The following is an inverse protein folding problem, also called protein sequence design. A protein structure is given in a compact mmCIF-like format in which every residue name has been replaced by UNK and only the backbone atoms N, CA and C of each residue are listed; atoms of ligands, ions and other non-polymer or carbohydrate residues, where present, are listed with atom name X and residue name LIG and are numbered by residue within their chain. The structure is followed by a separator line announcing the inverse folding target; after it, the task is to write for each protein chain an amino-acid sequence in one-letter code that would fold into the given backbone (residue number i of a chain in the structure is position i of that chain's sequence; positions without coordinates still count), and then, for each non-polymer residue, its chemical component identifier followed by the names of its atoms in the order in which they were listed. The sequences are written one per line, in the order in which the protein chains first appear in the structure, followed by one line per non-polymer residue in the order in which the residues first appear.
data_IF_166530783921
#
_entry.id   IF_166530783921
#
_cell.length_a   1.000
_cell.length_b   1.000
_cell.length_c   1.000
_cell.angle_alpha   90.00
_cell.angle_beta   90.00
_cell.angle_gamma   90.00
#
_symmetry.space_group_name_H-M   'P 1'
#
loop_
_entity.id
_entity.type
_entity.pdbx_description
1 polymer ?
#
# COMPACT_ATOMS: atom_id res chain seq x y z
N UNK A 1 38.35 8.93 7.16
CA UNK A 1 37.51 8.03 6.71
C UNK A 1 36.12 8.74 5.56
N UNK A 2 36.66 8.33 4.31
CA UNK A 2 36.51 8.91 3.46
C UNK A 2 34.51 9.39 3.18
N UNK A 3 34.21 10.04 2.65
CA UNK A 3 33.03 10.83 2.14
C UNK A 3 33.59 10.67 0.92
N UNK A 4 32.82 9.72 0.19
CA UNK A 4 33.07 9.70 -1.40
C UNK A 4 33.43 11.53 -2.30
N UNK A 5 33.95 11.51 -3.49
CA UNK A 5 33.70 12.73 -4.10
C UNK A 5 32.47 13.32 -4.09
N UNK A 6 31.83 12.67 -4.25
CA UNK A 6 30.51 12.80 -4.71
C UNK A 6 29.45 13.01 -3.75
N UNK A 7 29.97 13.47 -2.21
CA UNK A 7 28.84 13.75 -1.06
C UNK A 7 27.98 12.20 -0.73
N UNK A 8 28.35 11.26 -1.37
CA UNK A 8 28.03 9.99 -0.47
C UNK A 8 28.86 8.98 -0.04
N UNK A 9 28.14 8.42 1.00
CA UNK A 9 29.07 7.19 1.86
C UNK A 9 29.24 5.97 0.95
N UNK A 10 30.20 5.51 1.32
CA UNK A 10 30.53 3.79 0.59
C UNK A 10 29.49 3.08 1.47
N UNK A 11 29.05 2.47 1.08
CA UNK A 11 27.74 1.59 1.33
C UNK A 11 28.21 0.24 2.27
N UNK A 12 28.16 -0.57 3.02
CA UNK A 12 28.68 -1.78 3.71
C UNK A 12 26.46 -2.90 3.55
N UNK A 13 26.97 -3.60 3.67
CA UNK A 13 25.64 -4.93 3.63
C UNK A 13 26.02 -5.90 4.58
N UNK A 14 25.30 -6.43 5.28
CA UNK A 14 25.27 -7.33 6.56
C UNK A 14 24.09 -8.26 5.95
N UNK A 15 24.00 -9.66 5.68
CA UNK A 15 23.27 -10.49 4.93
C UNK A 15 22.59 -11.48 6.19
N UNK A 16 21.30 -11.76 5.91
CA UNK A 16 20.94 -12.80 6.97
C UNK A 16 21.03 -12.46 8.33
N UNK A 17 21.06 -11.59 8.56
CA UNK A 17 20.97 -10.52 10.13
C UNK A 17 19.46 -11.12 10.78
N UNK A 18 19.85 -12.11 11.79
CA UNK A 18 18.93 -12.36 12.82
C UNK A 18 18.25 -11.61 13.74
N UNK A 19 17.12 -11.23 13.63
CA UNK A 19 16.22 -10.62 14.25
C UNK A 19 14.74 -11.36 15.02
N UNK A 20 15.36 -11.35 16.34
CA UNK A 20 14.52 -12.03 17.49
C UNK A 20 13.20 -11.30 17.57
N UNK A 21 12.20 -12.30 17.55
CA UNK A 21 10.85 -11.62 17.87
C UNK A 21 10.32 -11.68 19.49
N UNK A 22 9.38 -11.08 19.89
CA UNK A 22 9.11 -11.75 21.27
C UNK A 22 8.65 -13.48 21.63
N UNK A 23 7.77 -13.84 20.82
CA UNK A 23 8.10 -14.85 21.13
C UNK A 23 8.52 -15.88 20.66
N UNK A 24 10.26 -15.65 20.42
CA UNK A 24 11.17 -16.67 20.42
C UNK A 24 11.23 -17.35 18.55
N UNK A 25 10.34 -16.47 17.89
CA UNK A 25 10.50 -17.01 16.59
C UNK A 25 11.54 -15.75 15.85
N UNK A 26 12.87 -15.82 15.31
CA UNK A 26 13.63 -15.18 14.62
C UNK A 26 13.22 -14.72 12.97
N UNK A 27 13.39 -13.58 12.54
CA UNK A 27 13.43 -13.38 11.38
C UNK A 27 14.54 -12.97 10.54
N UNK A 28 14.48 -12.99 9.56
CA UNK A 28 16.13 -12.59 8.86
C UNK A 28 16.02 -11.12 7.98
N UNK A 29 16.76 -10.63 8.35
CA UNK A 29 16.89 -9.10 7.55
C UNK A 29 18.23 -8.53 6.84
N UNK A 30 18.30 -8.32 5.79
CA UNK A 30 19.69 -8.08 5.25
C UNK A 30 19.73 -5.97 5.38
N UNK A 31 20.92 -5.69 6.05
CA UNK A 31 21.01 -4.02 6.76
C UNK A 31 22.23 -3.93 5.65
N UNK A 32 21.88 -2.86 5.15
CA UNK A 32 23.02 -1.58 4.37
C UNK A 32 23.02 -0.45 5.22
N UNK A 33 24.12 0.03 5.39
CA UNK A 33 24.29 0.94 5.93
C UNK A 33 25.92 1.43 5.74
N UNK A 34 25.56 3.06 6.09
CA UNK A 34 26.88 3.61 5.55
C UNK A 34 28.33 3.44 6.19
N UNK A 35 28.99 3.32 6.10
CA UNK A 35 30.99 2.72 6.28
C UNK A 35 31.04 3.68 6.71
N UNK A 36 31.06 4.04 8.32
CA UNK A 36 31.06 5.03 9.20
C UNK A 36 30.74 4.60 10.99
N UNK A 37 31.11 5.25 11.39
CA UNK A 37 31.65 5.15 12.83
C UNK A 37 30.35 6.58 13.40
N UNK A 38 29.67 7.08 12.72
CA UNK A 38 28.75 7.96 12.98
C UNK A 38 26.88 7.30 13.13
N UNK A 39 26.30 7.35 14.07
CA UNK A 39 24.87 6.65 14.10
C UNK A 39 24.36 7.68 12.92
N UNK A 40 23.20 6.83 12.28
CA UNK A 40 22.29 7.05 11.66
C UNK A 40 20.95 6.54 12.05
N UNK A 41 19.92 7.41 11.16
CA UNK A 41 18.17 6.70 11.74
C UNK A 41 18.14 5.31 10.34
N UNK A 42 17.53 4.67 10.81
CA UNK A 42 17.25 3.62 10.49
C UNK A 42 15.98 3.88 9.20
N UNK A 43 15.98 2.55 8.36
CA UNK A 43 14.24 3.00 7.64
C UNK A 43 14.40 1.01 7.77
N UNK A 44 13.11 0.86 8.03
CA UNK A 44 12.51 -0.34 8.02
C UNK A 44 11.39 -0.94 7.01
N UNK A 45 11.74 -2.20 6.37
CA UNK A 45 11.31 -2.67 4.93
C UNK A 45 10.77 -4.09 5.16
N UNK A 46 9.44 -4.18 5.85
CA UNK A 46 9.18 -5.87 5.62
C UNK A 46 8.58 -6.15 4.56
N UNK A 47 8.69 -7.26 4.06
CA UNK A 47 8.02 -7.94 2.57
C UNK A 47 7.73 -9.55 2.64
N UNK A 48 6.37 -10.06 2.04
CA UNK A 48 6.77 -11.32 1.84
C UNK A 48 6.95 -12.09 0.77
N UNK A 49 8.13 -10.93 -0.24
CA UNK A 49 7.89 -11.06 -1.13
C UNK A 49 9.34 -11.30 -1.71
N UNK A 50 10.17 -11.71 -0.45
CA UNK A 50 11.60 -11.99 -0.44
C UNK A 50 12.37 -10.88 -0.55
N UNK A 51 13.73 -10.76 0.71
CA UNK A 51 14.29 -9.58 1.19
C UNK A 51 15.53 -8.86 -0.28
N UNK A 52 15.29 -10.02 -1.34
CA UNK A 52 16.54 -9.30 -2.32
C UNK A 52 16.33 -9.42 -3.42
N UNK A 53 16.59 -8.12 -4.16
CA UNK A 53 16.42 -8.13 -5.67
C UNK A 53 17.29 -7.27 -6.58
N UNK A 54 17.53 -7.09 -7.30
CA UNK A 54 17.96 -5.57 -7.97
C UNK A 54 17.52 -4.44 -7.47
N UNK A 55 16.56 -4.40 -7.65
CA UNK A 55 15.28 -3.23 -7.31
C UNK A 55 15.59 -2.76 -5.64
N UNK A 56 15.67 -3.47 -4.91
CA UNK A 56 15.87 -3.89 -3.62
C UNK A 56 17.10 -3.11 -3.17
N UNK A 57 18.26 -3.93 -3.93
CA UNK A 57 19.59 -3.48 -3.21
C UNK A 57 19.91 -2.16 -4.39
N UNK A 58 19.23 -1.63 -5.14
CA UNK A 58 19.38 -0.56 -5.94
C UNK A 58 18.59 0.21 -4.82
N UNK A 59 17.68 0.53 -4.59
CA UNK A 59 17.05 1.58 -3.90
C UNK A 59 17.61 1.34 -1.83
N UNK A 60 18.06 0.27 -1.40
CA UNK A 60 18.48 -0.02 -0.22
C UNK A 60 19.86 1.12 -0.07
N UNK A 61 20.37 1.09 -1.34
CA UNK A 61 22.10 1.50 -1.69
C UNK A 61 21.53 2.67 -1.75
N UNK A 62 20.92 3.46 -2.31
CA UNK A 62 20.07 5.05 -2.73
C UNK A 62 20.35 5.34 -1.14
N UNK A 63 19.42 5.06 0.00
CA UNK A 63 19.22 5.42 0.92
C UNK A 63 20.65 5.47 1.91
N UNK A 64 20.96 4.08 1.84
CA UNK A 64 21.96 3.91 2.90
C UNK A 64 23.49 5.00 2.17
N UNK A 65 24.09 5.09 0.77
CA UNK A 65 24.66 6.12 0.49
C UNK A 65 24.49 7.51 0.66
N UNK A 66 23.40 7.72 1.39
CA UNK A 66 23.21 9.15 1.84
C UNK A 66 22.56 9.13 3.45
N UNK A 67 23.26 8.56 4.29
CA UNK A 67 23.32 8.37 5.81
C UNK A 67 22.07 7.44 6.57
N UNK A 68 21.31 6.72 6.13
CA UNK A 68 20.62 5.50 6.63
C UNK A 68 21.28 4.18 6.99
N UNK A 69 20.72 3.63 7.92
CA UNK A 69 20.57 2.18 7.90
C UNK A 69 19.47 1.72 7.25
N UNK A 70 19.58 1.15 6.22
CA UNK A 70 18.31 0.41 5.83
C UNK A 70 18.62 -1.07 5.81
N UNK A 71 17.28 -1.72 6.67
CA UNK A 71 16.58 -2.58 7.22
C UNK A 71 15.65 -3.53 5.67
N UNK A 72 16.02 -4.23 5.00
CA UNK A 72 14.74 -5.02 4.49
C UNK A 72 14.41 -6.70 4.98
N UNK A 73 13.85 -7.01 5.46
CA UNK A 73 13.30 -8.21 5.93
C UNK A 73 12.37 -9.02 5.98
N UNK A 74 12.22 -10.21 5.74
CA UNK A 74 11.46 -11.16 4.91
C UNK A 74 10.19 -10.96 6.54
N UNK A 75 9.09 -11.38 6.33
CA UNK A 75 8.11 -11.01 7.06
C UNK A 75 8.07 -13.26 7.58
N UNK A 76 7.18 -12.94 9.23
CA UNK A 76 7.26 -14.24 9.54
C UNK A 76 6.75 -14.91 8.13
N UNK A 77 7.84 -16.71 8.09
CA UNK A 77 7.46 -17.68 7.36
C UNK A 77 7.76 -17.35 5.86
N UNK A 78 8.43 -16.31 5.48
CA UNK A 78 8.88 -16.31 4.35
C UNK A 78 10.67 -16.35 4.12
N UNK A 79 10.65 -16.54 3.02
CA UNK A 79 12.13 -16.54 2.84
C UNK A 79 13.23 -17.13 3.78
N UNK A 80 14.04 -16.40 4.19
CA UNK A 80 14.70 -16.76 5.58
C UNK A 80 14.57 -16.79 6.92
N UNK A 81 13.33 -16.11 6.70
CA UNK A 81 12.59 -16.28 8.43
C UNK A 81 11.65 -17.21 8.68
N UNK A 82 11.94 -17.54 10.23
CA UNK A 82 11.12 -18.55 10.50
C UNK A 82 9.66 -18.33 10.95
N UNK A 83 9.00 -19.55 11.26
CA UNK A 83 7.34 -19.74 11.51
C UNK A 83 6.46 -19.60 10.43
N UNK A 84 5.58 -19.46 10.51
CA UNK A 84 4.62 -19.76 9.60
C UNK A 84 3.98 -18.39 8.90
N UNK A 85 3.55 -18.26 7.42
CA UNK A 85 2.94 -16.88 6.95
C UNK A 85 1.27 -17.03 7.26
N UNK A 86 1.05 -16.03 8.15
CA UNK A 86 -0.83 -16.06 7.50
C UNK A 86 -0.42 -14.61 7.53
N UNK A 87 -1.68 -14.26 6.42
CA UNK A 87 -0.90 -12.88 5.78
C UNK A 87 -2.17 -11.93 6.92
N UNK A 88 -0.93 -10.87 7.43
CA UNK A 88 -1.28 -9.79 8.43
C UNK A 88 -1.59 -9.64 9.90
N UNK A 89 -1.75 -11.33 10.12
CA UNK A 89 -1.81 -11.48 11.61
C UNK A 89 -0.51 -10.96 12.40
N UNK A 90 0.53 -11.62 12.19
CA UNK A 90 0.85 -11.29 12.65
C UNK A 90 2.32 -9.97 12.95
N UNK A 91 1.78 -8.89 11.69
CA UNK A 91 2.12 -7.93 11.20
C UNK A 91 2.77 -6.58 12.24
N UNK A 92 1.14 -6.85 13.34
CA UNK A 92 1.55 -5.81 13.82
C UNK A 92 3.13 -5.50 14.98
N UNK A 93 2.80 -6.59 15.79
CA UNK A 93 3.57 -7.47 16.62
C UNK A 93 4.91 -7.55 16.38
N UNK A 94 5.05 -8.39 15.21
CA UNK A 94 6.54 -8.77 14.51
C UNK A 94 6.97 -7.07 13.95
N UNK A 95 6.01 -6.09 13.47
CA UNK A 95 6.34 -4.83 12.84
C UNK A 95 6.99 -3.74 13.95
N UNK A 96 5.95 -3.84 15.00
CA UNK A 96 7.13 -3.24 16.24
C UNK A 96 8.50 -3.95 17.22
N UNK A 97 8.12 -4.70 17.03
CA UNK A 97 10.42 -5.81 17.39
C UNK A 97 11.04 -5.53 16.13
N UNK A 98 10.42 -5.36 15.02
CA UNK A 98 11.25 -5.16 13.71
C UNK A 98 11.66 -3.65 13.97
N UNK A 99 11.17 -2.50 14.44
CA UNK A 99 11.32 -1.41 14.54
C UNK A 99 12.69 -1.52 15.61
N UNK A 100 11.86 -1.69 17.04
CA UNK A 100 12.73 -1.74 18.08
C UNK A 100 14.19 -2.73 17.60
N UNK A 101 13.99 -3.36 17.59
CA UNK A 101 15.36 -4.11 17.20
C UNK A 101 16.68 -2.95 16.93
N UNK A 102 15.64 -2.74 15.50
CA UNK A 102 16.67 -1.83 14.55
C UNK A 102 17.42 -0.51 15.48
N UNK A 103 15.88 0.12 16.07
CA UNK A 103 16.43 1.30 17.28
C UNK A 103 18.08 0.72 17.96
N UNK A 104 17.58 -0.50 18.43
CA UNK A 104 18.53 -0.97 19.82
C UNK A 104 20.19 -0.62 19.04
N UNK A 105 19.99 -0.95 17.81
CA UNK A 105 21.26 -1.20 17.04
C UNK A 105 22.50 -0.19 17.24
N UNK A 106 24.02 -0.36 17.71
CA UNK A 106 25.05 0.35 17.74
C UNK A 106 24.99 1.48 16.75
N UNK A 107 24.69 1.31 15.57
CA UNK A 107 24.74 2.18 14.33
C UNK A 107 23.36 3.22 14.32
N UNK A 108 22.79 2.84 14.96
CA UNK A 108 21.29 3.79 14.93
C UNK A 108 20.96 4.79 15.43
N UNK A 109 20.77 5.55 15.27
CA UNK A 109 20.66 7.15 16.23
C UNK A 109 19.44 7.26 17.08
N UNK A 110 18.62 5.96 16.80
CA UNK A 110 17.13 5.96 17.65
C UNK A 110 15.75 6.35 17.11
N UNK A 111 16.33 6.92 15.71
CA UNK A 111 15.25 7.54 14.90
C UNK A 111 14.63 6.50 13.74
N UNK A 112 13.67 5.89 13.88
CA UNK A 112 13.33 5.25 12.70
C UNK A 112 12.04 5.26 11.81
N UNK A 113 12.41 5.16 10.53
CA UNK A 113 11.15 5.34 9.55
C UNK A 113 10.98 4.10 8.76
N UNK A 114 9.93 3.67 8.19
CA UNK A 114 9.14 2.92 7.73
C UNK A 114 8.78 3.22 6.12
N UNK A 115 8.76 2.30 5.00
CA UNK A 115 8.17 2.62 3.79
C UNK A 115 7.79 1.26 3.16
N UNK A 116 6.65 0.93 1.93
CA UNK A 116 6.78 0.39 1.47
C UNK A 116 5.43 0.41 0.50
N UNK A 117 5.10 -0.54 -0.38
CA UNK A 117 4.06 -0.59 -1.01
C UNK A 117 3.19 -1.79 -0.69
N UNK A 118 1.87 -2.01 -1.31
CA UNK A 118 0.64 -2.74 -1.47
C UNK A 118 0.77 -3.25 0.07
N UNK A 119 0.85 -4.43 0.21
CA UNK A 119 0.80 -5.57 1.56
C UNK A 119 2.46 -4.91 2.53
N UNK A 120 3.31 -4.12 2.09
CA UNK A 120 4.18 -3.57 2.98
C UNK A 120 3.86 -2.09 3.22
N UNK A 121 2.73 -1.83 2.51
CA UNK A 121 2.48 -0.12 3.05
C UNK A 121 1.30 -0.88 4.23
N UNK A 122 0.40 -1.83 3.87
CA UNK A 122 -0.69 -2.07 5.09
C UNK A 122 -0.04 -2.35 6.54
N UNK A 123 1.05 -3.01 6.44
CA UNK A 123 1.88 -3.91 7.68
C UNK A 123 2.09 -2.79 8.37
N UNK A 124 2.48 -2.28 7.77
CA UNK A 124 3.34 -0.51 8.36
C UNK A 124 1.97 -0.01 9.40
N UNK A 125 1.13 -0.19 9.39
CA UNK A 125 -0.37 1.02 9.78
C UNK A 125 -0.72 -0.15 10.72
N UNK A 126 -0.25 -1.59 11.00
CA UNK A 126 -0.37 -2.52 11.73
C UNK A 126 0.22 -2.66 12.73
N UNK A 127 1.69 -2.11 12.34
CA UNK A 127 2.83 -1.91 13.43
C UNK A 127 2.49 -0.82 14.11
N UNK A 128 2.46 0.41 13.82
CA UNK A 128 2.13 1.86 14.13
C UNK A 128 1.22 1.75 15.22
N UNK A 129 0.30 0.65 14.92
CA UNK A 129 -0.61 0.51 16.25
C UNK A 129 -0.63 -0.18 17.32
N UNK A 130 0.71 -0.40 17.23
CA UNK A 130 1.46 -1.22 18.67
C UNK A 130 2.45 -0.46 19.21
N UNK A 131 2.00 1.52 18.39
CA UNK A 131 2.89 2.52 19.03
C UNK A 131 4.84 2.01 19.51
N UNK A 132 5.14 1.74 18.49
CA UNK A 132 6.81 1.91 18.99
C UNK A 132 7.18 2.93 18.96
N UNK A 133 7.95 2.87 20.10
CA UNK A 133 8.24 4.71 20.42
C UNK A 133 9.59 5.19 19.57
N UNK A 134 10.22 4.13 18.68
CA UNK A 134 11.10 4.30 17.56
C UNK A 134 10.98 5.19 16.47
N UNK A 135 9.73 5.11 16.09
CA UNK A 135 8.91 4.80 15.31
C UNK A 135 8.68 6.52 14.93
N UNK A 136 8.90 7.29 13.44
CA UNK A 136 9.25 8.53 13.53
C UNK A 136 8.31 8.94 12.46
N UNK A 137 8.00 8.26 11.43
CA UNK A 137 8.10 8.24 9.93
C UNK A 137 7.29 7.38 9.14
N UNK A 138 6.47 7.46 8.56
CA UNK A 138 5.95 6.13 7.66
C UNK A 138 5.89 7.05 6.20
N UNK A 139 6.26 6.05 5.21
CA UNK A 139 5.92 6.01 3.64
C UNK A 139 5.18 5.19 3.07
N UNK A 140 3.79 5.22 3.21
CA UNK A 140 2.99 4.05 2.54
C UNK A 140 2.43 4.32 1.24
N UNK A 141 2.78 3.49 0.14
CA UNK A 141 2.59 3.21 -1.39
C UNK A 141 1.73 2.78 -1.60
N UNK A 142 0.21 3.25 -2.35
CA UNK A 142 -0.33 2.00 -2.76
C UNK A 142 -0.64 1.44 -1.89
N UNK A 143 -1.57 1.63 -0.88
CA UNK A 143 -1.71 1.15 0.16
C UNK A 143 -3.25 0.45 0.49
N UNK A 144 -3.04 -1.02 0.05
CA UNK A 144 -4.62 -1.54 0.06
C UNK A 144 -5.61 -0.89 1.87
N UNK A 145 -6.78 -0.79 1.60
CA UNK A 145 -7.82 -0.36 2.63
C UNK A 145 -8.15 -1.41 3.36
N UNK A 146 -8.87 -1.55 4.25
CA UNK A 146 -9.53 -2.78 5.46
C UNK A 146 -10.24 -3.33 3.85
N UNK A 147 -10.53 -4.57 4.45
CA UNK A 147 -11.00 -5.59 3.33
C UNK A 147 -12.53 -4.95 2.82
N UNK A 148 -13.19 -4.91 3.60
CA UNK A 148 -14.67 -4.39 3.05
C UNK A 148 -14.86 -3.14 2.51
N UNK A 149 -13.45 -1.98 2.13
CA UNK A 149 -13.68 -0.89 1.92
C UNK A 149 -13.45 -1.56 0.34
N UNK A 150 -12.25 -1.89 0.03
CA UNK A 150 -12.14 -3.25 -1.18
C UNK A 150 -12.52 -3.34 -1.92
N UNK A 151 -13.12 -4.83 -0.64
CA UNK A 151 -14.24 -5.57 -0.99
C UNK A 151 -15.55 -5.53 -0.71
N UNK A 152 -16.65 -4.78 -0.93
CA UNK A 152 -17.93 -3.67 -0.02
C UNK A 152 -18.78 -4.88 -0.07
N UNK A 153 -18.78 -5.69 -1.42
CA UNK A 153 -19.68 -6.91 -1.59
C UNK A 153 -19.57 -7.84 0.10
N UNK A 154 -17.98 -7.98 0.88
CA UNK A 154 -17.75 -8.77 1.42
C UNK A 154 -17.17 -10.04 0.63
N UNK A 155 -17.13 -10.59 -0.69
CA UNK A 155 -16.19 -11.16 -1.20
C UNK A 155 -14.86 -11.00 -1.64
N UNK A 156 -13.82 -11.40 -1.46
CA UNK A 156 -12.93 -11.19 -2.05
C UNK A 156 -12.65 -11.17 -3.93
N UNK A 157 -12.12 -10.91 -4.32
CA UNK A 157 -11.69 -10.69 -5.91
C UNK A 157 -11.10 -11.98 -6.12
N UNK A 158 -11.91 -12.37 -7.31
CA UNK A 158 -10.81 -13.86 -7.83
C UNK A 158 -9.18 -13.52 -7.62
N UNK A 159 -9.24 -12.19 -8.51
CA UNK A 159 -7.34 -11.78 -8.19
C UNK A 159 -6.96 -12.10 -7.34
N UNK A 160 -7.31 -11.80 -5.93
CA UNK A 160 -6.83 -11.89 -4.72
C UNK A 160 -6.21 -13.57 -4.50
N UNK A 161 -6.86 -14.67 -4.96
CA UNK A 161 -6.79 -15.65 -5.19
C UNK A 161 -5.60 -16.09 -5.65
N UNK A 162 -4.81 -15.49 -6.66
CA UNK A 162 -3.72 -15.75 -7.46
C UNK A 162 -2.34 -14.67 -6.27
N UNK A 163 -2.85 -13.83 -5.67
CA UNK A 163 -2.17 -13.17 -3.92
C UNK A 163 -1.66 -14.43 -3.36
N UNK A 164 -2.34 -14.77 -3.09
CA UNK A 164 -2.97 -16.02 -1.77
C UNK A 164 -1.57 -17.22 -2.54
N UNK A 165 -2.19 -17.51 -3.78
CA UNK A 165 -1.35 -18.23 -4.41
C UNK A 165 0.58 -18.48 -4.67
N UNK A 166 0.43 -16.95 -5.15
CA UNK A 166 1.67 -16.15 -4.90
C UNK A 166 2.63 -16.70 -3.90
N UNK A 167 1.85 -16.10 -2.69
CA UNK A 167 2.36 -16.04 -1.56
C UNK A 167 2.44 -17.30 -0.24
N UNK A 168 1.95 -18.50 -0.93
CA UNK A 168 1.68 -19.46 -0.27
C UNK A 168 2.82 -20.66 -0.31
N UNK A 169 3.58 -20.32 -0.26
CA UNK A 169 5.41 -20.93 0.13
C UNK A 169 5.77 -19.87 1.12
N UNK A 170 7.15 -20.71 1.52
CA UNK A 170 7.82 -19.58 1.79
C UNK A 170 9.11 -18.84 0.54
N UNK A 171 9.14 -19.14 -0.89
CA UNK A 171 9.56 -18.36 -1.39
C UNK A 171 8.05 -18.38 -2.61
N UNK A 172 8.13 -16.54 -3.64
CA UNK A 172 7.19 -16.40 -4.25
C UNK A 172 7.10 -18.17 -5.35
N UNK A 173 5.58 -18.09 -5.79
CA UNK A 173 5.02 -19.19 -6.44
C UNK A 173 5.04 -18.81 -7.84
N UNK A 174 5.66 -19.32 -8.88
CA UNK A 174 5.46 -18.69 -10.34
C UNK A 174 3.90 -19.22 -10.44
N UNK A 175 3.21 -17.83 -10.74
CA UNK A 175 1.85 -17.67 -11.32
C UNK A 175 1.41 -17.95 -12.94
N UNK A 176 2.42 -17.64 -13.64
CA UNK A 176 2.08 -18.20 -15.16
C UNK A 176 1.85 -19.75 -15.50
N UNK A 177 2.60 -20.32 -14.33
CA UNK A 177 2.23 -22.02 -14.71
C UNK A 177 0.55 -22.40 -14.43
N UNK A 178 0.20 -21.12 -14.10
CA UNK A 178 -1.28 -21.71 -13.83
C UNK A 178 -2.37 -20.47 -14.58
N UNK A 179 -3.84 -21.83 -14.99
CA UNK A 179 -4.55 -21.42 -15.94
C UNK A 179 -5.66 -20.76 -15.04
N UNK A 180 -5.21 -19.19 -14.78
CA UNK A 180 -6.13 -18.54 -14.14
C UNK A 180 -7.23 -18.14 -15.01
N UNK A 181 -7.40 -18.31 -16.00
CA UNK A 181 -8.98 -18.22 -16.68
C UNK A 181 -9.58 -19.22 -16.16
N UNK A 182 -9.53 -20.76 -16.11
CA UNK A 182 -10.12 -21.88 -15.84
C UNK A 182 -10.60 -21.61 -14.29
N UNK A 183 -9.91 -20.96 -13.74
CA UNK A 183 -9.73 -21.06 -11.90
C UNK A 183 -10.68 -19.76 -11.46
N UNK A 184 -10.61 -18.50 -12.42
CA UNK A 184 -11.61 -17.11 -12.72
C UNK A 184 -13.11 -17.62 -12.74
N UNK A 185 -13.07 -18.73 -13.65
CA UNK A 185 -15.12 -18.81 -14.05
C UNK A 185 -15.38 -20.29 -13.12
N UNK A 186 -14.28 -20.68 -11.95
CA UNK A 186 -14.75 -22.27 -11.39
C UNK A 186 -15.94 -21.91 -10.21
N UNK A 187 -16.86 -22.32 -9.86
CA UNK A 187 -17.75 -22.60 -8.94
C UNK A 187 -17.92 -23.33 -8.50
N UNK A 188 -18.31 -23.64 -7.10
CA UNK A 188 -18.39 -22.69 -5.83
C UNK A 188 -17.19 -21.75 -5.84
N UNK A 189 -16.90 -19.93 -5.41
CA UNK A 189 -15.58 -19.61 -5.63
C UNK A 189 -15.03 -20.41 -3.94
N UNK A 190 -15.96 -21.00 -2.97
CA UNK A 190 -14.72 -21.62 -2.15
C UNK A 190 -13.93 -22.32 -2.24
N UNK A 191 -14.18 -23.04 -3.12
CA UNK A 191 -13.15 -24.28 -3.44
C UNK A 191 -12.46 -24.02 -5.15
N UNK A 192 -12.54 -22.59 -5.38
CA UNK A 192 -11.12 -22.46 -6.41
C UNK A 192 -10.25 -22.55 -6.11
N UNK A 193 -9.58 -22.38 -5.38
CA UNK A 193 -8.31 -23.23 -4.69
C UNK A 193 -7.68 -24.63 -5.33
N UNK A 194 -8.58 -25.44 -5.37
CA UNK A 194 -8.31 -26.84 -6.09
C UNK A 194 -8.06 -27.02 -7.13
N UNK A 195 -8.57 -26.08 -8.11
CA UNK A 195 -7.85 -25.86 -9.26
C UNK A 195 -6.59 -25.49 -9.20
N UNK A 196 -5.69 -25.04 -8.52
CA UNK A 196 -4.16 -24.36 -8.66
C UNK A 196 -3.21 -25.66 -8.13
N UNK A 197 -4.08 -26.88 -7.84
CA UNK A 197 -3.13 -27.74 -7.73
C UNK A 197 -2.54 -27.94 -5.86
N UNK A 198 -3.02 -26.76 -5.09
CA UNK A 198 -2.50 -26.65 -4.16
C UNK A 198 -3.74 -25.86 -3.23
N UNK A 199 -3.86 -26.76 -2.09
CA UNK A 199 -5.14 -26.03 -1.13
C UNK A 199 -4.71 -24.97 -0.37
N UNK A 200 -5.28 -23.51 -0.50
CA UNK A 200 -4.87 -22.49 0.08
C UNK A 200 -6.38 -22.05 0.85
N UNK A 201 -5.92 -22.52 2.13
CA UNK A 201 -6.80 -21.93 3.29
C UNK A 201 -7.01 -20.99 3.70
N UNK A 202 -6.51 -20.07 3.38
CA UNK A 202 -6.29 -18.42 3.58
C UNK A 202 -7.75 -18.13 2.82
N UNK A 203 -7.79 -18.34 1.28
CA UNK A 203 -8.74 -18.01 0.64
C UNK A 203 -10.24 -19.00 1.23
N UNK A 204 -10.41 -19.36 1.59
CA UNK A 204 -11.81 -20.45 2.36
C UNK A 204 -12.25 -19.74 3.39
N UNK A 205 -10.93 -19.40 4.07
CA UNK A 205 -11.74 -18.68 5.64
C UNK A 205 -11.84 -16.99 5.17
N UNK A 206 -11.22 -16.78 4.37
CA UNK A 206 -11.75 -15.09 4.17
C UNK A 206 -13.07 -15.45 3.71
N UNK A 207 -13.84 -16.41 2.26
CA UNK A 207 -15.11 -16.56 1.96
C UNK A 207 -16.08 -16.90 2.96
N UNK A 208 -15.48 -17.34 4.14
CA UNK A 208 -16.58 -17.82 5.10
C UNK A 208 -16.58 -16.75 6.30
N UNK A 209 -16.18 -15.79 6.31
CA UNK A 209 -16.01 -13.97 6.92
C UNK A 209 -16.89 -13.33 5.56
N UNK A 210 -17.77 -13.44 5.63
CA UNK A 210 -18.81 -13.01 4.40
C UNK A 210 -18.34 -11.13 4.87
N UNK A 211 -18.57 -10.80 6.27
CA UNK A 211 -18.97 -9.55 7.16
C UNK A 211 -17.93 -9.26 7.91
N UNK A 212 -17.91 -7.81 8.41
CA UNK A 212 -16.49 -7.02 9.15
C UNK A 212 -17.01 -7.89 10.89
N UNK A 213 -16.59 -8.91 10.97
CA UNK A 213 -16.45 -9.76 12.54
C UNK A 213 -15.19 -9.32 12.82
N UNK A 214 -14.84 -10.29 14.33
CA UNK A 214 -13.94 -10.42 14.70
C UNK A 214 -12.70 -10.63 14.31
N UNK A 215 -12.67 -11.74 12.87
CA UNK A 215 -11.81 -12.59 12.52
C UNK A 215 -11.64 -11.32 11.74
N UNK A 216 -11.87 -10.00 10.62
CA UNK A 216 -11.31 -9.17 10.24
C UNK A 216 -11.08 -8.04 10.98
N UNK A 217 -11.60 -7.59 12.28
CA UNK A 217 -11.53 -6.44 12.82
C UNK A 217 -9.73 -6.78 13.59
N UNK A 218 -9.32 -7.87 13.04
CA UNK A 218 -7.59 -8.17 14.23
C UNK A 218 -6.73 -7.84 13.52
N UNK A 219 -6.91 -7.11 12.24
CA UNK A 219 -6.10 -6.89 11.09
C UNK A 219 -6.55 -5.27 10.53
N UNK A 220 -7.62 -4.97 10.64
CA UNK A 220 -8.25 -3.91 10.48
C UNK A 220 -7.73 -2.34 10.94
N UNK A 221 -7.60 -0.53 10.50
CA UNK A 221 -7.31 0.09 11.22
C UNK A 221 -8.10 1.26 10.73
N UNK A 222 -8.82 1.03 9.69
CA UNK A 222 -9.45 2.13 8.77
C UNK A 222 -10.39 3.20 10.33
N UNK A 223 -10.80 2.74 10.87
CA UNK A 223 -11.38 3.03 12.33
C UNK A 223 -10.71 3.67 13.35
N UNK A 224 -9.17 3.49 13.17
CA UNK A 224 -8.07 3.46 14.30
C UNK A 224 -7.21 4.96 14.64
N UNK A 225 -7.68 5.77 13.13
CA UNK A 225 -6.35 6.97 13.28
C UNK A 225 -6.53 8.01 14.16
N UNK A 226 -7.51 7.95 14.93
CA UNK A 226 -7.27 8.55 16.05
C UNK A 226 -6.36 8.06 17.52
N UNK A 227 -5.60 6.46 17.37
CA UNK A 227 -4.61 6.22 17.90
C UNK A 227 -3.40 6.46 17.38
N UNK A 228 -3.10 7.01 16.29
CA UNK A 228 -1.94 7.36 15.47
C UNK A 228 -1.42 8.71 16.03
N UNK A 229 -0.10 8.91 16.18
CA UNK A 229 -0.05 10.34 16.17
C UNK A 229 1.84 10.44 15.39
N UNK A 230 1.55 9.74 14.20
CA UNK A 230 2.90 9.89 12.55
C UNK A 230 2.59 10.89 11.96
N UNK A 231 3.65 11.38 11.21
CA UNK A 231 3.53 11.62 9.89
C UNK A 231 3.71 11.13 8.59
N UNK A 232 2.81 10.77 8.00
CA UNK A 232 2.81 9.98 6.57
C UNK A 232 2.84 10.47 5.36
N UNK A 233 3.96 9.87 4.89
CA UNK A 233 4.15 10.42 3.24
C UNK A 233 2.73 8.71 2.29
N UNK A 234 2.01 9.83 2.07
CA UNK A 234 0.88 8.47 1.16
C UNK A 234 0.96 8.96 -0.38
N UNK A 235 1.25 7.51 -0.82
CA UNK A 235 1.62 7.56 -2.58
C UNK A 235 1.07 6.59 -3.29
N UNK A 236 -0.21 7.12 -4.02
CA UNK A 236 -0.47 6.01 -5.39
C UNK A 236 -0.69 6.90 -6.37
N UNK A 237 -1.66 5.40 -7.00
CA UNK A 237 -1.87 6.16 -8.97
C UNK A 237 -3.90 6.08 -8.84
N UNK A 238 -4.02 6.83 -9.87
CA UNK A 238 -5.36 6.96 -10.38
C UNK A 238 -6.30 5.64 -10.85
N UNK A 239 -4.92 4.83 -11.28
CA UNK A 239 -5.65 3.61 -12.10
C UNK A 239 -5.07 2.37 -11.02
N UNK A 240 -4.64 2.05 -10.01
CA UNK A 240 -4.47 1.58 -8.73
C UNK A 240 -5.76 0.57 -8.49
N UNK A 241 -5.23 -0.39 -8.70
CA UNK A 241 -6.60 -1.43 -8.20
C UNK A 241 -6.63 -1.54 -6.51
N UNK A 242 -5.78 -0.99 -5.83
CA UNK A 242 -5.84 -0.86 -4.34
C UNK A 242 -6.14 1.16 -3.82
N UNK A 243 -5.93 1.77 -4.77
CA UNK A 243 -6.15 2.73 -5.16
C UNK A 243 -7.18 3.45 -4.17
N UNK A 244 -7.96 2.63 -3.34
CA UNK A 244 -9.48 3.37 -2.38
C UNK A 244 -8.65 3.58 -0.97
N UNK A 245 -7.75 3.00 -0.93
CA UNK A 245 -6.89 2.97 0.71
C UNK A 245 -6.01 4.30 0.55
N UNK A 246 -5.37 4.78 -0.32
CA UNK A 246 -4.68 5.27 0.07
C UNK A 246 -5.43 7.08 0.69
N UNK A 247 -6.02 7.58 -0.40
CA UNK A 247 -6.72 8.93 0.17
C UNK A 247 -7.62 8.96 1.24
N UNK A 248 -8.25 7.47 1.52
CA UNK A 248 -8.67 7.13 3.05
C UNK A 248 -7.80 7.07 4.43
N UNK A 249 -6.70 6.55 3.95
CA UNK A 249 -5.85 6.77 4.97
C UNK A 249 -5.36 8.68 5.77
N UNK A 250 -5.20 8.70 4.27
CA UNK A 250 -4.35 10.43 3.98
C UNK A 250 -5.82 10.96 4.93
N UNK A 251 -6.73 10.94 4.79
CA UNK A 251 -7.98 11.59 5.52
C UNK A 251 -8.48 11.68 6.56
N UNK A 252 -8.05 10.42 6.66
CA UNK A 252 -8.47 9.45 8.05
C UNK A 252 -7.06 10.17 8.82
N UNK A 253 -6.01 10.53 8.73
CA UNK A 253 -4.88 11.09 9.65
C UNK A 253 -4.89 11.94 9.51
N UNK A 254 -5.13 13.32 8.35
CA UNK A 254 -5.81 14.26 8.56
C UNK A 254 -6.63 14.97 9.03
N UNK A 255 -7.46 14.15 9.47
CA UNK A 255 -8.61 14.99 10.24
C UNK A 255 -8.91 13.95 11.74
N UNK A 256 -8.35 12.90 12.25
CA UNK A 256 -8.26 12.35 13.12
C UNK A 256 -7.08 11.50 14.23
N UNK A 257 -6.01 11.64 13.09
CA UNK A 257 -4.72 11.35 14.16
C UNK A 257 -4.48 12.31 15.91
N UNK A 258 -3.99 11.72 16.24
CA UNK A 258 -4.11 11.77 18.26
C UNK A 258 -3.66 12.99 17.96
N UNK A 259 -2.63 13.98 17.55
CA UNK A 259 -2.38 15.25 17.86
C UNK A 259 -2.31 15.74 16.45
N UNK A 260 -2.51 17.08 16.80
CA UNK A 260 -2.78 18.68 15.70
C UNK A 260 -1.31 18.37 15.17
N UNK A 261 0.24 17.89 15.68
CA UNK A 261 0.89 17.87 14.88
C UNK A 261 1.06 16.73 13.90
N UNK A 262 0.17 15.54 13.97
CA UNK A 262 0.12 14.39 13.31
C UNK A 262 -0.97 14.43 12.75
N UNK A 263 -2.00 15.65 12.04
CA UNK A 263 -3.25 15.88 11.78
C UNK A 263 -2.37 16.51 10.48
N UNK A 264 -1.87 17.33 10.75
CA UNK A 264 -1.00 18.37 9.97
C UNK A 264 0.53 18.18 8.89
N UNK A 265 0.38 16.84 9.91
CA UNK A 265 2.22 16.65 9.28
C UNK A 265 1.56 15.06 8.00
N UNK A 266 0.56 15.39 7.04
CA UNK A 266 0.06 14.53 6.14
C UNK A 266 0.32 14.99 4.85
N UNK A 267 1.11 13.84 4.22
CA UNK A 267 1.10 14.46 2.45
C UNK A 267 0.77 13.49 1.63
N UNK A 268 0.21 13.77 0.73
CA UNK A 268 -0.52 12.81 -0.44
C UNK A 268 -0.17 13.05 -1.77
N UNK A 269 0.17 11.73 -2.69
CA UNK A 269 0.76 12.04 -3.91
C UNK A 269 -0.13 11.20 -4.93
N UNK A 270 -0.86 11.83 -5.69
CA UNK A 270 -2.00 10.66 -6.84
C UNK A 270 -0.79 10.78 -8.15
N UNK A 271 -0.65 10.43 -8.46
CA UNK A 271 -0.38 10.28 -9.58
C UNK A 271 -1.01 9.75 -11.08
N UNK A 272 -0.74 9.75 -12.32
CA UNK A 272 -1.57 8.56 -13.24
C UNK A 272 -1.11 7.04 -13.28
N UNK A 273 -0.84 6.49 -12.27
CA UNK A 273 0.11 5.18 -12.32
C UNK A 273 -1.25 4.59 -11.89
N UNK A 274 -0.67 3.11 -12.47
CA UNK A 274 -0.85 1.92 -11.70
C UNK A 274 -0.81 1.42 -10.51
N UNK A 275 -0.65 0.24 -9.98
CA UNK A 275 -0.22 -0.38 -8.83
C UNK A 275 1.59 -0.24 -8.99
N UNK A 276 1.93 -0.60 -9.73
CA UNK A 276 3.34 -0.67 -9.81
C UNK A 276 3.52 1.15 -10.68
N UNK A 277 3.75 1.62 -9.24
CA UNK A 277 3.83 3.63 -9.57
C UNK A 277 5.20 3.88 -10.35
N UNK A 278 4.86 4.84 -11.08
CA UNK A 278 6.13 6.08 -11.28
C UNK A 278 6.94 5.19 -12.40
N UNK A 279 6.29 4.20 -13.23
CA UNK A 279 7.04 3.11 -14.13
C UNK A 279 7.18 3.84 -15.54
N UNK A 280 6.31 3.99 -16.08
CA UNK A 280 5.80 4.62 -17.62
C UNK A 280 5.02 6.10 -17.63
N UNK A 281 5.45 6.28 -18.85
CA UNK A 281 4.13 7.79 -19.26
C UNK A 281 3.30 6.87 -19.64
N UNK A 282 3.02 6.02 -19.77
CA UNK A 282 2.03 5.47 -21.05
C UNK A 282 1.07 4.27 -19.74
N UNK A 283 -0.17 4.32 -19.79
CA UNK A 283 -1.31 2.96 -19.48
C UNK A 283 -1.90 2.76 -20.72
N UNK A 284 -1.64 1.44 -21.20
CA UNK A 284 -2.41 1.05 -22.48
C UNK A 284 -1.99 2.02 -23.63
N UNK A 285 -3.47 2.37 -24.32
CA UNK A 285 -3.08 3.62 -25.78
C UNK A 285 -2.81 5.14 -25.04
N UNK A 286 -3.04 5.05 -23.44
CA UNK A 286 -2.66 6.49 -23.12
C UNK A 286 -1.56 7.21 -22.83
N UNK A 287 -1.10 8.28 -22.99
CA UNK A 287 -0.01 8.63 -22.76
C UNK A 287 0.12 9.95 -21.97
N UNK A 288 0.42 10.29 -20.91
CA UNK A 288 0.19 11.44 -19.58
C UNK A 288 1.45 11.74 -20.01
N UNK A 289 2.11 11.92 -20.77
CA UNK A 289 3.96 12.71 -20.78
C UNK A 289 4.32 13.00 -20.29
N UNK A 290 5.68 13.33 -20.03
CA UNK A 290 6.98 13.41 -19.27
C UNK A 290 6.84 13.80 -18.25
N UNK A 291 5.91 14.68 -17.94
CA UNK A 291 5.59 15.08 -16.27
C UNK A 291 5.49 14.36 -15.49
N UNK A 292 4.26 12.87 -16.17
CA UNK A 292 3.86 12.16 -15.40
C UNK A 292 4.52 10.96 -14.57
N UNK A 293 6.03 11.04 -14.83
CA UNK A 293 6.83 10.07 -13.72
C UNK A 293 8.01 11.71 -13.20
N UNK A 294 7.82 11.04 -12.09
CA UNK A 294 8.82 12.07 -11.10
C UNK A 294 9.64 11.39 -10.23
N UNK A 295 11.00 12.37 -9.89
CA UNK A 295 12.14 11.97 -9.51
C UNK A 295 11.35 11.26 -7.73
N UNK A 296 10.80 10.09 -7.48
CA UNK A 296 9.95 9.81 -6.33
C UNK A 296 11.02 9.35 -5.22
N UNK A 297 12.46 8.52 -5.60
CA UNK A 297 13.15 8.54 -4.61
C UNK A 297 13.74 9.90 -3.91
N UNK A 298 13.84 11.07 -4.52
CA UNK A 298 14.22 12.15 -3.90
C UNK A 298 13.42 12.63 -3.44
N UNK A 299 12.32 12.64 -3.48
CA UNK A 299 11.16 13.09 -2.39
C UNK A 299 11.01 12.66 -1.54
N UNK A 300 11.06 10.89 -1.14
CA UNK A 300 11.32 9.79 -0.29
C UNK A 300 11.86 10.52 0.06
N UNK A 301 13.14 10.50 -0.04
CA UNK A 301 14.37 11.17 0.59
C UNK A 301 14.51 12.34 1.51
N UNK A 302 14.14 13.41 0.72
CA UNK A 302 13.43 14.80 1.56
C UNK A 302 12.33 14.10 2.85
N UNK A 303 11.51 13.67 2.61
CA UNK A 303 10.53 13.08 3.68
C UNK A 303 11.67 13.06 4.78
N UNK A 304 12.60 11.59 4.78
CA UNK A 304 12.99 10.89 5.70
C UNK A 304 14.14 12.00 6.29
N UNK A 305 15.06 12.63 5.17
CA UNK A 305 15.58 13.67 5.95
C UNK A 305 14.82 15.07 7.21
N UNK A 306 14.32 15.38 6.65
CA UNK A 306 13.41 16.20 7.48
C UNK A 306 12.80 15.42 8.50
N UNK A 307 12.16 14.07 8.82
CA UNK A 307 11.46 13.55 9.80
C UNK A 307 12.20 12.91 10.58
N UNK A 308 13.29 12.30 9.89
CA UNK A 308 14.72 11.16 10.49
C UNK A 308 15.76 12.06 11.12
N UNK A 309 16.06 13.38 10.27
CA UNK A 309 17.42 13.98 10.45
C UNK A 309 17.28 15.20 10.79
N UNK A 310 15.97 15.71 11.66
CA UNK A 310 15.73 17.15 11.46
C UNK A 310 16.36 17.90 10.08
N UNK A 311 16.21 17.78 9.41
CA UNK A 311 16.83 18.50 8.13
C UNK A 311 15.82 19.37 7.70
N UNK A 312 16.01 21.06 8.08
CA UNK A 312 15.01 21.95 7.40
C UNK A 312 14.86 21.59 6.09
N UNK A 313 14.18 21.21 5.05
CA UNK A 313 14.31 21.35 3.74
C UNK A 313 13.47 21.67 2.65
N UNK A 314 12.24 22.32 3.48
CA UNK A 314 10.83 22.95 3.25
C UNK A 314 10.02 22.39 2.20
N UNK A 315 10.35 20.69 2.58
CA UNK A 315 9.12 19.74 2.50
C UNK A 315 7.79 19.96 2.91
N UNK A 316 7.72 20.54 3.85
CA UNK A 316 6.19 20.82 5.11
C UNK A 316 5.66 22.23 4.59
N UNK A 317 6.77 22.92 4.12
CA UNK A 317 5.88 24.47 3.52
C UNK A 317 5.45 24.07 1.89
N UNK A 318 5.64 22.64 1.48
CA UNK A 318 4.83 22.60 0.43
C UNK A 318 3.51 22.15 0.02
N UNK A 319 2.53 22.45 -0.19
CA UNK A 319 0.90 22.04 -0.45
C UNK A 319 1.18 20.54 -0.20
N UNK A 320 0.12 20.26 1.19
CA UNK A 320 -0.36 18.61 1.38
C UNK A 320 -0.33 18.09 0.26
N UNK A 321 -1.25 18.29 -0.55
CA UNK A 321 -1.86 17.12 -1.58
C UNK A 321 -1.20 17.96 -3.15
N UNK A 322 -0.67 16.93 -4.01
CA UNK A 322 -0.05 16.93 -5.07
C UNK A 322 -0.92 15.78 -5.96
N UNK A 323 -1.60 16.19 -7.02
CA UNK A 323 -2.53 15.01 -7.90
C UNK A 323 -2.10 15.56 -9.04
N UNK A 324 -2.20 14.34 -10.27
CA UNK A 324 -2.00 14.36 -11.27
C UNK A 324 -3.45 14.81 -12.20
N UNK A 325 -3.86 15.82 -12.96
CA UNK A 325 -5.12 16.05 -13.51
C UNK A 325 -4.71 15.25 -14.75
N UNK A 326 -5.44 14.16 -14.86
CA UNK A 326 -5.79 13.39 -16.11
C UNK A 326 -6.18 13.98 -17.27
N UNK A 327 -6.09 14.62 -18.83
CA UNK A 327 -6.59 15.49 -19.85
C UNK A 327 -5.77 16.48 -19.85
N UNK A 328 -5.93 17.63 -18.83
CA UNK A 328 -4.48 18.79 -18.70
C UNK A 328 -2.87 17.91 -18.52
N UNK A 329 -2.93 16.88 -18.19
CA UNK A 329 -1.72 16.16 -18.19
C UNK A 329 -0.56 17.21 -17.32
N UNK A 330 -0.86 16.97 -15.97
CA UNK A 330 -0.44 18.49 -15.37
C UNK A 330 -0.66 17.95 -13.70
N UNK A 331 0.39 18.05 -13.23
CA UNK A 331 0.30 17.82 -11.63
C UNK A 331 -0.47 19.31 -10.88
N UNK A 332 -1.03 19.49 -10.00
CA UNK A 332 -1.85 20.28 -9.18
C UNK A 332 -1.33 20.01 -8.04
N UNK A 333 -0.88 21.42 -7.08
CA UNK A 333 -0.66 21.45 -5.67
C UNK A 333 -1.95 22.11 -4.79
N UNK A 334 -2.46 21.51 -4.10
CA UNK A 334 -3.33 21.35 -3.16
C UNK A 334 -3.13 21.19 -1.58
N UNK A 335 -4.60 22.26 -1.11
CA UNK A 335 -4.47 22.42 0.57
C UNK A 335 -4.80 21.33 1.62
N UNK A 336 -5.96 20.44 0.66
CA UNK A 336 -6.41 19.13 1.32
C UNK A 336 -7.39 18.15 0.15
N UNK A 337 -7.72 17.12 0.86
CA UNK A 337 -8.14 16.24 0.22
C UNK A 337 -8.75 15.67 0.52
N UNK A 338 -10.53 15.84 0.37
CA UNK A 338 -11.15 16.28 -1.16
C UNK A 338 -10.59 17.79 -1.33
N UNK A 339 -10.53 18.57 -2.45
CA UNK A 339 -10.33 19.62 -2.75
C UNK A 339 -11.14 20.51 -2.13
N UNK A 340 -10.97 21.49 -1.32
CA UNK A 340 -11.52 22.16 -0.59
C UNK A 340 -12.66 23.15 -1.56
N UNK A 341 -12.14 23.49 -2.48
CA UNK A 341 -13.46 23.99 -3.73
C UNK A 341 -14.30 22.93 -4.13
N UNK A 342 -14.39 22.08 -3.64
CA UNK A 342 -15.50 20.47 -3.84
C UNK A 342 -16.78 21.52 -4.48
N UNK A 343 -17.20 21.13 -5.21
CA UNK A 343 -18.91 21.05 -5.17
C UNK A 343 -19.72 19.79 -5.01
N UNK A 344 -20.17 19.33 -4.20
CA UNK A 344 -20.74 18.56 -3.81
C UNK A 344 -22.27 18.56 -4.37
N UNK A 345 -22.29 17.72 -5.11
CA UNK A 345 -23.32 17.57 -6.46
C UNK A 345 -24.17 16.43 -6.24
N UNK A 346 -25.16 15.97 -6.04
CA UNK A 346 -26.40 15.02 -6.38
C UNK A 346 -26.50 14.97 -7.37
N UNK A 347 -26.53 13.51 -7.76
CA UNK A 347 -26.65 13.26 -9.29
C UNK A 347 -28.13 12.10 -9.04
N UNK A 348 -28.64 11.65 -9.97
CA UNK A 348 -29.91 10.90 -9.44
C UNK A 348 -29.65 10.54 -11.18
N UNK A 349 -29.75 8.56 -10.59
CA UNK A 349 -29.88 7.85 -12.07
C UNK A 349 -30.87 7.54 -12.34
N UNK A 350 -31.23 7.81 -13.73
CA UNK A 350 -32.99 7.87 -14.24
C UNK A 350 -32.67 6.91 -15.40
N UNK A 351 -34.11 6.38 -15.28
CA UNK A 351 -34.19 5.45 -16.67
C UNK A 351 -35.55 5.47 -17.51
N UNK A 352 -35.47 5.59 -18.50
CA UNK A 352 -36.69 5.25 -19.26
C UNK A 352 -37.07 3.66 -19.34
N UNK A 353 -36.30 2.60 -18.28
CA UNK A 353 -36.75 1.52 -18.27
C UNK A 353 -36.05 0.24 -18.78
N UNK A 354 -34.80 1.02 -19.55
CA UNK A 354 -33.72 -0.03 -19.91
C UNK A 354 -32.25 0.63 -19.67
N UNK A 355 -32.01 1.17 -18.70
CA UNK A 355 -30.58 1.22 -18.09
C UNK A 355 -30.16 0.42 -17.82
N UNK A 356 -30.13 -0.96 -17.67
CA UNK A 356 -30.31 -1.95 -17.39
C UNK A 356 -29.02 -3.14 -18.37
N UNK A 357 -28.42 -2.09 -19.44
CA UNK A 357 -26.86 -2.32 -20.42
C UNK A 357 -26.18 -1.53 -21.07
N UNK A 358 -25.03 -1.33 -21.02
CA UNK A 358 -24.43 -0.52 -21.94
C UNK A 358 -24.77 0.34 -22.76
N UNK A 359 -25.71 -0.32 -23.61
CA UNK A 359 -26.37 0.12 -24.96
C UNK A 359 -27.95 0.80 -24.32
N UNK A 360 -28.23 0.85 -22.77
CA UNK A 360 -29.21 1.00 -22.47
C UNK A 360 -29.88 2.87 -22.30
N UNK A 361 -30.74 3.44 -21.43
CA UNK A 361 -31.15 4.71 -21.65
C UNK A 361 -30.94 5.23 -20.59
N UNK A 362 -30.19 4.87 -19.78
CA UNK A 362 -29.39 5.26 -18.13
C UNK A 362 -28.86 6.90 -18.36
N UNK A 363 -29.39 7.55 -17.21
CA UNK A 363 -28.81 8.80 -17.55
C UNK A 363 -28.30 9.16 -15.73
N UNK A 364 -27.73 10.80 -15.93
CA UNK A 364 -26.92 10.85 -14.75
C UNK A 364 -27.55 12.26 -14.93
N UNK A 365 -28.63 12.83 -13.93
CA UNK A 365 -29.20 13.88 -14.13
C UNK A 365 -29.21 14.80 -12.94
N UNK A 366 -28.91 16.09 -12.76
CA UNK A 366 -28.82 16.92 -11.64
C UNK A 366 -30.17 17.09 -10.76
N UNK A 367 -30.75 17.12 -11.82
CA UNK A 367 -32.88 16.96 -11.06
C UNK A 367 -33.35 15.32 -10.88
N UNK A 368 -34.15 15.69 -9.80
CA UNK A 368 -34.77 14.45 -9.09
C UNK A 368 -35.61 13.79 -10.41
N UNK A 369 -36.12 12.93 -10.29
CA UNK A 369 -36.96 11.78 -11.19
C UNK A 369 -38.18 12.59 -10.46
N UNK A 370 -39.23 12.66 -12.37
CA UNK A 370 -39.90 13.09 -12.37
C UNK A 370 -41.09 12.22 -11.59
N UNK A 371 -42.38 12.64 -10.97
CA UNK A 371 -43.34 11.40 -10.69
C UNK A 371 -43.83 10.90 -11.90
N UNK A 372 -43.85 9.58 -11.34
CA UNK A 372 -44.43 8.55 -12.64
C UNK A 372 -42.90 8.17 -13.70
N UNK A 373 -41.84 8.66 -13.14
CA UNK A 373 -40.87 7.92 -14.07
C UNK A 373 -40.41 6.67 -13.56
N UNK A 374 -39.37 5.93 -14.29
CA UNK A 374 -39.68 4.26 -14.06
C UNK A 374 -38.09 4.55 -12.53
N UNK A 375 -39.29 4.13 -11.77
CA UNK A 375 -38.27 3.48 -10.15
C UNK A 375 -37.12 2.92 -10.42
N UNK A 376 -36.67 1.58 -10.95
CA UNK A 376 -35.95 1.06 -10.63
C UNK A 376 -35.47 -0.25 -12.76
N UNK A 377 -34.89 -0.31 -12.81
CA UNK A 377 -34.36 -1.62 -13.82
C UNK A 377 -34.20 -3.23 -13.58
N UNK A 378 -34.58 -4.05 -14.10
CA UNK A 378 -34.43 -5.73 -13.85
C UNK A 378 -33.31 -5.99 -14.39
N UNK A 379 -32.12 -6.47 -14.47
CA UNK A 379 -31.40 -7.29 -14.46
C UNK A 379 -31.63 -9.18 -14.24
N UNK A 380 -30.58 -10.07 -14.89
CA UNK A 380 -30.47 -11.26 -14.61
C UNK A 380 -29.08 -11.45 -13.55
N UNK A 381 -28.47 -11.56 -12.70
CA UNK A 381 -27.58 -11.59 -12.63
C UNK A 381 -27.85 -14.06 -12.57
N UNK A 382 -26.40 -13.96 -13.30
CA UNK A 382 -25.64 -15.30 -13.66
C UNK A 382 -24.50 -15.03 -13.55
N UNK A 383 -23.97 -16.02 -12.29
CA UNK A 383 -22.94 -16.14 -11.54
C UNK A 383 -21.66 -16.91 -12.50
N UNK A 384 -22.35 -17.73 -13.42
CA UNK A 384 -21.82 -18.44 -14.34
C UNK A 384 -21.72 -17.30 -15.62
N UNK A 385 -22.07 -16.16 -16.28
CA UNK A 385 -22.03 -14.92 -16.61
C UNK A 385 -21.64 -13.81 -16.36
N UNK A 386 -20.80 -13.48 -15.40
CA UNK A 386 -20.66 -12.45 -14.44
C UNK A 386 -20.00 -11.24 -15.19
N UNK A 387 -20.18 -9.90 -15.31
CA UNK A 387 -20.03 -8.58 -15.82
C UNK A 387 -18.65 -8.97 -16.10
N UNK A 388 -17.80 -8.89 -17.10
CA UNK A 388 -16.12 -9.45 -17.12
C UNK A 388 -15.75 -7.69 -16.37
N UNK A 389 -14.58 -8.48 -16.16
CA UNK A 389 -13.45 -7.42 -15.50
C UNK A 389 -12.18 -7.40 -16.62
N UNK A 390 -12.34 -6.53 -16.84
CA UNK A 390 -11.59 -5.93 -18.37
C UNK A 390 -10.18 -5.18 -18.29
N UNK A 391 -9.19 -5.83 -17.64
CA UNK A 391 -7.83 -5.14 -17.06
C UNK A 391 -6.42 -5.63 -17.84
N UNK A 392 -6.50 -4.63 -18.87
CA UNK A 392 -4.93 -5.09 -19.58
C UNK A 392 -3.94 -3.88 -19.24
N UNK A 393 -3.83 -3.90 -17.78
CA UNK A 393 -3.25 -2.65 -17.08
C UNK A 393 -1.54 -3.71 -16.51
N UNK A 394 -1.37 -3.88 -16.56
CA UNK A 394 0.02 -4.78 -16.27
C UNK A 394 1.08 -4.03 -17.19
#
# INVERSE_FOLDING_TARGET
MSRARSGTWEVMIQRDVRVPMRDGITLSADVYRPRSEEKVPAIVVRTPYGKTSDEIDATARFFASRGYGVVYMDVRGRGDSDGEFVPYRNEGRDGYDSIEWAAAQPWCSGAVGTMGASYLARIQWLAALHHPPHLKAMISIVSPSDPFVEWPTGVPTPHHLCWLYMTSGRVMQNVDVIDWERIYWHLPLETMDELTGKPLPHWREEIRHPYLDEWWKGISYQDRFHELDLPVLHISGWYDDEQVGTPLNYMGMARHAATERARRSQKLIMGPWPHRINRSTRLGEIDFGPESVIDLLRYQLRWFDYWLKEKENGIMDEPPVRIFVMGENRWREEEDWPLPDTRWTRYYLRSGGRANSRFGDGILAVDPPAEGEASFDRYRYDPANPVPYITDMT
#
